data_IF_979934735459
#
_entry.id   IF_979934735459
#
_cell.length_a   1.000
_cell.length_b   1.000
_cell.length_c   1.000
_cell.angle_alpha   90.00
_cell.angle_beta   90.00
_cell.angle_gamma   90.00
#
_symmetry.space_group_name_H-M   'P 1'
#
loop_
_entity.id
_entity.type
_entity.pdbx_description
1 polymer ?
#
# COMPACT_ATOMS: atom_id res chain seq x y z
N UNK A 1 3.30 11.87 10.08
CA UNK A 1 1.95 11.24 9.78
C UNK A 1 1.47 11.52 8.22
N UNK A 2 1.01 10.49 7.85
CA UNK A 2 0.34 10.10 6.93
C UNK A 2 -0.68 8.92 6.78
N UNK A 3 -1.13 8.86 5.79
CA UNK A 3 -2.26 7.50 5.43
C UNK A 3 -3.41 7.86 4.33
N UNK A 4 -4.64 6.86 4.56
CA UNK A 4 -5.56 7.20 3.99
C UNK A 4 -6.38 8.78 4.31
N UNK A 5 -6.82 9.26 3.30
CA UNK A 5 -7.37 10.62 3.24
C UNK A 5 -8.15 11.07 2.17
N UNK A 6 -9.64 11.62 2.81
CA UNK A 6 -10.47 12.01 1.55
C UNK A 6 -10.45 13.59 1.02
N UNK A 7 -10.30 13.88 -0.18
CA UNK A 7 -10.23 15.08 -0.33
C UNK A 7 -10.87 15.23 -1.73
N UNK A 8 -12.30 16.25 -1.57
CA UNK A 8 -13.12 16.37 -2.93
C UNK A 8 -14.05 14.95 -3.13
N UNK A 9 -14.27 14.38 -2.46
CA UNK A 9 -14.80 12.97 -1.94
C UNK A 9 -13.63 11.88 -3.09
N UNK A 10 -12.61 12.13 -3.52
CA UNK A 10 -11.55 11.27 -3.81
C UNK A 10 -10.85 10.26 -2.78
N UNK A 11 -10.70 9.13 -3.00
CA UNK A 11 -9.61 8.14 -1.57
C UNK A 11 -7.95 8.30 -1.85
N UNK A 12 -7.36 9.58 -1.30
CA UNK A 12 -5.88 9.22 -1.50
C UNK A 12 -4.95 8.88 -0.24
N UNK A 13 -4.09 8.60 -1.16
CA UNK A 13 -2.87 8.09 0.25
C UNK A 13 -1.95 9.50 0.14
N UNK A 14 -1.68 9.72 1.77
CA UNK A 14 -0.47 10.83 1.83
C UNK A 14 0.33 10.41 2.33
N UNK A 15 1.36 10.10 1.69
CA UNK A 15 3.06 10.17 1.83
C UNK A 15 3.71 11.58 2.79
N UNK A 16 4.21 11.15 3.64
CA UNK A 16 5.33 12.30 3.85
C UNK A 16 6.61 11.93 3.76
N UNK A 17 7.26 12.94 2.35
CA UNK A 17 8.86 12.50 1.96
C UNK A 17 9.68 12.73 3.09
N UNK A 18 9.54 13.23 3.93
CA UNK A 18 10.62 13.37 4.65
C UNK A 18 10.82 12.69 5.66
N UNK A 19 10.21 11.28 5.37
CA UNK A 19 10.29 9.89 6.60
C UNK A 19 11.07 9.14 5.60
N UNK A 20 11.76 8.65 6.56
CA UNK A 20 12.57 7.38 6.14
C UNK A 20 11.74 5.92 5.32
N UNK A 21 12.35 5.53 4.14
CA UNK A 21 11.82 4.77 3.92
C UNK A 21 10.61 3.29 4.24
N UNK A 22 11.76 3.31 5.31
CA UNK A 22 10.59 1.85 5.82
C UNK A 22 9.33 2.46 6.62
N UNK A 23 9.40 3.69 6.93
CA UNK A 23 7.88 4.50 7.60
C UNK A 23 6.90 4.60 6.54
N UNK A 24 7.63 4.90 5.35
CA UNK A 24 6.65 5.17 3.99
C UNK A 24 6.10 4.09 3.53
N UNK A 25 7.27 2.76 3.64
CA UNK A 25 6.24 1.77 2.90
C UNK A 25 5.40 0.86 3.71
N UNK A 26 5.52 1.69 5.05
CA UNK A 26 4.59 0.64 6.25
C UNK A 26 3.57 1.70 6.18
N UNK A 27 3.57 2.73 5.78
CA UNK A 27 2.09 3.89 5.36
C UNK A 27 1.39 3.21 4.27
N UNK A 28 2.09 2.92 3.15
CA UNK A 28 1.48 2.28 1.92
C UNK A 28 0.83 1.33 2.20
N UNK A 29 1.44 -0.21 2.87
CA UNK A 29 1.18 -1.17 3.32
C UNK A 29 -0.19 -1.50 3.92
N UNK A 30 -0.26 -0.66 4.92
CA UNK A 30 -1.48 -0.28 5.47
C UNK A 30 -2.52 -0.16 5.11
N UNK A 31 -2.24 1.15 4.27
CA UNK A 31 -3.05 1.40 3.45
C UNK A 31 -3.91 0.84 1.84
N UNK A 32 -3.02 -0.34 1.40
CA UNK A 32 -3.37 -0.93 0.39
C UNK A 32 -4.05 -2.18 0.95
N UNK A 33 -4.06 -2.80 2.35
CA UNK A 33 -4.98 -4.03 3.36
C UNK A 33 -5.92 -3.38 2.91
N UNK A 34 -6.52 -2.56 3.04
CA UNK A 34 -7.76 -2.01 3.01
C UNK A 34 -8.70 -2.10 1.46
N UNK A 35 -7.87 -2.08 0.51
CA UNK A 35 -8.07 -2.08 -1.13
C UNK A 35 -8.13 -3.79 -1.34
N UNK A 36 -9.20 -3.81 -2.01
CA UNK A 36 -9.05 -5.54 -2.73
C UNK A 36 -8.38 -5.22 -3.88
N UNK A 37 -6.99 -5.99 -3.54
CA UNK A 37 -6.05 -5.90 -4.24
C UNK A 37 -6.17 -6.67 -5.77
N UNK A 38 -7.23 -7.31 -5.44
CA UNK A 38 -7.50 -8.28 -6.64
C UNK A 38 -7.99 -7.32 -7.71
N UNK A 39 -8.63 -6.77 -8.00
CA UNK A 39 -9.22 -5.58 -8.43
C UNK A 39 -8.35 -4.10 -8.66
N UNK A 40 -6.63 -4.24 -8.69
CA UNK A 40 -5.70 -3.07 -8.94
C UNK A 40 -4.67 -3.43 -9.59
N UNK A 41 -5.07 -2.93 -10.41
CA UNK A 41 -3.40 -3.60 -11.57
C UNK A 41 -2.21 -3.42 -10.95
N UNK A 42 -1.29 -4.39 -10.60
CA UNK A 42 0.22 -3.78 -9.73
C UNK A 42 0.85 -4.69 -10.56
N UNK A 43 2.22 -4.12 -10.74
CA UNK A 43 3.26 -3.96 -11.53
C UNK A 43 3.75 -6.24 -11.54
N UNK A 44 3.74 -6.37 -12.39
CA UNK A 44 3.84 -7.93 -12.10
C UNK A 44 5.04 -8.41 -11.33
N UNK A 45 6.18 -8.09 -10.96
CA UNK A 45 7.36 -8.41 -10.16
C UNK A 45 6.97 -7.91 -8.84
N UNK A 46 6.03 -7.12 -8.44
CA UNK A 46 5.49 -6.50 -7.11
C UNK A 46 4.49 -7.11 -6.48
N UNK A 47 3.15 -7.81 -7.80
CA UNK A 47 1.93 -8.99 -7.50
C UNK A 47 3.29 -10.46 -7.09
N UNK A 48 3.90 -10.65 -7.78
CA UNK A 48 5.08 -11.67 -7.73
C UNK A 48 5.45 -11.67 -5.79
N UNK A 49 5.86 -10.68 -5.53
CA UNK A 49 6.21 -10.76 -4.48
C UNK A 49 5.49 -10.23 -2.93
N UNK A 50 4.41 -10.19 -3.27
CA UNK A 50 2.92 -9.95 -2.61
C UNK A 50 2.58 -11.61 -2.41
N UNK A 51 2.82 -12.16 -3.49
CA UNK A 51 1.90 -13.32 -3.15
C UNK A 51 2.92 -14.15 -2.72
N UNK A 52 4.03 -14.43 -2.97
CA UNK A 52 5.06 -15.16 -1.99
C UNK A 52 5.33 -14.24 -0.46
N UNK A 53 5.09 -13.52 -0.46
CA UNK A 53 4.77 -12.70 1.10
C UNK A 53 3.67 -13.55 2.21
N UNK A 54 2.40 -13.84 1.25
CA UNK A 54 1.31 -13.73 1.40
C UNK A 54 1.39 -15.65 1.97
N UNK A 55 2.37 -16.38 1.07
CA UNK A 55 1.97 -17.46 1.32
C UNK A 55 3.44 -17.93 2.41
N UNK A 56 4.01 -17.45 2.80
CA UNK A 56 5.10 -17.65 3.94
C UNK A 56 4.05 -17.58 5.18
N UNK A 57 2.94 -16.65 5.40
CA UNK A 57 2.06 -16.55 6.35
C UNK A 57 1.18 -17.92 6.45
N UNK A 58 1.13 -19.25 6.05
CA UNK A 58 0.05 -20.39 6.12
C UNK A 58 1.42 -21.08 6.72
#
# INVERSE_FOLDING_TARGET
>A
MGGNCTINEEKVIVINNNKPIEQRLNILAKCFIEYDLDKLYIVPALRAYIDDCQTLNL
#
